data_IF_674772102271
#
_entry.id   IF_674772102271
#
_cell.length_a   1.000
_cell.length_b   1.000
_cell.length_c   1.000
_cell.angle_alpha   90.00
_cell.angle_beta   90.00
_cell.angle_gamma   90.00
#
_symmetry.space_group_name_H-M   'P 1'
#
loop_
_entity.id
_entity.type
_entity.pdbx_description
1 polymer ?
#
# COMPACT_ATOMS: atom_id res chain seq x y z
N UNK A 1 12.86 -5.60 12.22
CA UNK A 1 12.19 -6.55 11.64
C UNK A 1 10.92 -5.88 10.98
N UNK A 2 9.54 -5.33 11.58
CA UNK A 2 8.59 -4.92 10.71
C UNK A 2 9.08 -3.29 10.31
N UNK A 3 9.62 -2.18 11.05
CA UNK A 3 10.12 -1.24 10.89
C UNK A 3 10.80 -1.05 9.84
N UNK A 4 11.79 -2.36 9.07
CA UNK A 4 12.15 -1.73 7.63
C UNK A 4 10.71 -2.15 7.04
N UNK A 5 9.87 -3.29 6.64
CA UNK A 5 9.24 -3.37 6.02
C UNK A 5 8.63 -2.00 5.94
N UNK A 6 7.66 -1.36 6.68
CA UNK A 6 7.17 -0.39 6.63
C UNK A 6 7.73 0.94 6.03
N UNK A 7 9.26 0.78 6.31
CA UNK A 7 9.93 1.77 5.60
C UNK A 7 10.24 1.89 3.76
N UNK A 8 10.64 0.29 3.57
CA UNK A 8 10.92 -0.19 2.55
C UNK A 8 9.80 0.39 1.33
N UNK A 9 8.49 -0.57 1.90
CA UNK A 9 7.23 -0.85 1.10
C UNK A 9 6.23 0.09 1.14
N UNK A 10 6.45 1.36 1.86
CA UNK A 10 5.40 2.42 2.32
C UNK A 10 5.97 3.76 2.05
N UNK A 11 6.80 3.90 3.45
CA UNK A 11 7.34 5.60 3.33
C UNK A 11 7.74 5.82 2.08
N UNK A 12 9.51 5.15 1.57
CA UNK A 12 10.00 5.50 0.49
C UNK A 12 9.44 5.62 -0.85
N UNK A 13 8.80 4.65 -1.11
CA UNK A 13 8.19 4.53 -2.53
C UNK A 13 6.68 5.31 -2.56
N UNK A 14 6.48 5.99 -1.75
CA UNK A 14 4.77 6.38 -1.56
C UNK A 14 5.00 8.09 -0.66
N UNK A 15 5.68 8.23 0.50
CA UNK A 15 5.87 9.50 1.28
C UNK A 15 6.41 10.81 0.65
N UNK A 16 5.37 11.88 0.61
CA UNK A 16 5.80 13.03 -0.24
C UNK A 16 5.89 13.15 -1.67
N UNK A 17 4.95 11.98 -2.52
CA UNK A 17 5.50 11.73 -3.72
C UNK A 17 3.73 12.12 -4.62
N UNK A 18 3.89 12.38 -5.67
CA UNK A 18 1.99 12.63 -6.33
C UNK A 18 2.42 10.66 -7.01
N UNK A 19 1.49 10.10 -6.84
CA UNK A 19 1.26 8.46 -7.03
C UNK A 19 1.04 8.20 -8.68
N UNK A 20 0.30 9.29 -9.40
CA UNK A 20 -0.05 9.30 -10.77
C UNK A 20 1.12 9.63 -11.55
N UNK A 21 2.64 10.14 -10.86
CA UNK A 21 3.34 10.88 -11.84
C UNK A 21 4.81 9.98 -11.31
N UNK A 22 4.75 9.94 -10.12
CA UNK A 22 6.54 9.01 -9.56
C UNK A 22 6.43 7.82 -8.84
N UNK A 23 5.04 6.95 -9.12
CA UNK A 23 4.87 5.73 -8.88
C UNK A 23 4.99 4.90 -10.09
N UNK A 24 5.27 4.11 -10.49
CA UNK A 24 5.30 3.44 -11.95
C UNK A 24 3.80 2.63 -12.16
N UNK A 25 3.45 2.22 -11.05
CA UNK A 25 2.57 1.24 -10.47
C UNK A 25 1.04 2.22 -11.11
N UNK A 26 0.60 3.38 -10.79
CA UNK A 26 -0.10 4.31 -11.15
C UNK A 26 -0.23 5.35 -12.50
N UNK A 27 1.17 5.01 -13.22
CA UNK A 27 1.25 5.33 -14.36
C UNK A 27 -0.08 4.93 -15.60
N UNK A 28 -0.51 3.28 -15.47
CA UNK A 28 -1.61 2.85 -15.74
C UNK A 28 -2.78 2.33 -14.93
N UNK A 29 -2.83 2.28 -13.67
CA UNK A 29 -3.90 2.32 -12.62
C UNK A 29 -4.14 3.23 -11.98
N UNK A 30 -5.41 3.56 -11.79
CA UNK A 30 -6.35 5.01 -11.19
C UNK A 30 -5.62 5.03 -9.67
N UNK A 31 -4.92 6.03 -9.20
CA UNK A 31 -4.87 6.76 -7.91
C UNK A 31 -5.84 6.32 -6.64
N UNK A 32 -6.85 5.38 -6.98
CA UNK A 32 -7.56 5.41 -5.69
C UNK A 32 -7.17 4.74 -4.44
N UNK A 33 -7.91 5.05 -3.09
CA UNK A 33 -7.38 4.33 -1.67
C UNK A 33 -7.16 3.07 -1.77
N UNK A 34 -8.93 2.25 -2.51
CA UNK A 34 -8.72 0.84 -2.93
C UNK A 34 -7.47 0.19 -3.69
N UNK A 35 -7.03 0.56 -4.69
CA UNK A 35 -5.88 0.46 -5.66
C UNK A 35 -4.52 0.56 -4.58
N UNK A 36 -4.27 1.48 -4.10
CA UNK A 36 -3.39 2.20 -2.73
C UNK A 36 -3.30 0.88 -2.02
N UNK A 37 -4.43 0.24 -1.66
CA UNK A 37 -4.48 -0.73 -0.53
C UNK A 37 -3.91 -2.05 -0.74
N UNK A 38 -4.32 -2.23 -2.66
CA UNK A 38 -4.16 -3.75 -3.59
C UNK A 38 -2.49 -3.20 -3.31
N UNK A 39 -1.69 -1.74 -3.67
CA UNK A 39 -0.51 -1.99 -4.44
C UNK A 39 0.27 -2.34 -2.93
N UNK A 40 0.09 -1.72 -1.80
CA UNK A 40 0.66 -1.77 -0.48
C UNK A 40 0.83 -4.01 0.09
N UNK A 41 -0.78 -3.78 -0.23
CA UNK A 41 -0.99 -5.33 0.47
C UNK A 41 0.41 -6.43 -0.76
N UNK A 42 0.22 -6.31 -2.54
CA UNK A 42 0.87 -7.09 -3.21
C UNK A 42 2.34 -6.59 -3.00
N UNK A 43 2.65 -5.62 -2.20
CA UNK A 43 4.29 -5.55 -1.79
C UNK A 43 4.66 -6.52 -0.80
N UNK A 44 3.70 -5.95 0.02
CA UNK A 44 4.22 -6.82 1.64
C UNK A 44 3.79 -8.32 1.85
N UNK A 45 2.87 -8.91 1.22
CA UNK A 45 2.87 -10.02 0.99
C UNK A 45 3.96 -11.33 0.47
N UNK A 46 5.28 -10.33 -0.24
CA UNK A 46 6.79 -10.71 -0.62
C UNK A 46 7.45 -10.67 0.51
N UNK A 47 6.59 -9.90 1.77
CA UNK A 47 8.44 -9.32 2.29
C UNK A 47 8.23 -10.29 3.69
N UNK A 48 6.76 -10.29 4.01
CA UNK A 48 6.24 -10.96 5.77
C UNK A 48 5.83 -12.49 4.91
N UNK A 49 6.42 -13.06 6.10
CA UNK A 49 6.20 -14.55 6.15
C UNK A 49 4.53 -14.99 5.84
N UNK A 50 4.26 -16.14 5.29
CA UNK A 50 2.88 -16.61 4.52
C UNK A 50 1.88 -16.66 5.43
N UNK A 51 0.87 -16.20 5.03
CA UNK A 51 -0.29 -16.26 6.64
C UNK A 51 -0.43 -15.03 7.52
N UNK A 52 0.43 -14.72 7.95
CA UNK A 52 0.66 -13.68 8.67
C UNK A 52 0.43 -11.70 8.03
N UNK A 53 0.42 -12.20 6.87
CA UNK A 53 -0.39 -10.40 6.63
C UNK A 53 -2.11 -10.91 6.69
N UNK A 54 -2.20 -9.89 7.49
CA UNK A 54 -4.29 -10.04 7.45
C UNK A 54 -4.86 -8.70 6.81
N UNK A 55 -4.34 -7.62 7.10
CA UNK A 55 -5.30 -6.84 6.94
C UNK A 55 -4.50 -5.43 6.40
N UNK A 56 -4.31 -4.67 5.40
CA UNK A 56 -4.02 -3.46 4.80
C UNK A 56 -5.47 -2.10 5.51
N UNK A 57 -5.35 -1.57 5.39
CA UNK A 57 -6.18 -0.34 6.27
C UNK A 57 -5.60 1.00 5.87
N UNK A 58 -5.75 1.69 5.54
CA UNK A 58 -5.50 2.84 4.54
C UNK A 58 -6.79 3.67 5.03
N UNK A 59 -6.13 5.05 5.67
CA UNK A 59 -7.30 6.37 6.14
C UNK A 59 -6.86 7.32 5.11
N UNK A 60 -7.31 7.55 4.09
CA UNK A 60 -7.38 8.93 3.30
C UNK A 60 -7.69 9.70 3.74
N UNK A 61 -9.10 9.72 4.47
CA UNK A 61 -9.33 10.64 5.50
C UNK A 61 -10.21 10.52 6.69
N UNK A 62 -10.23 11.15 7.65
CA UNK A 62 -11.00 10.62 8.76
C UNK A 62 -12.76 9.80 8.33
N UNK A 63 -13.44 10.33 7.04
CA UNK A 63 -14.43 9.76 6.93
C UNK A 63 -14.25 8.67 5.80
N UNK A 64 -13.13 8.62 5.20
CA UNK A 64 -12.75 7.82 3.74
C UNK A 64 -12.03 6.78 4.81
N UNK A 65 -12.10 5.39 4.65
CA UNK A 65 -11.55 4.26 5.63
C UNK A 65 -11.68 3.09 3.88
N UNK A 66 -10.52 2.63 3.29
CA UNK A 66 -10.14 1.42 3.02
C UNK A 66 -9.97 0.35 3.46
N UNK A 67 -10.26 -0.69 3.52
CA UNK A 67 -9.91 -2.32 4.16
C UNK A 67 -9.73 -3.12 2.93
N UNK A 68 -8.51 -3.97 3.17
CA UNK A 68 -7.88 -5.15 2.14
C UNK A 68 -7.66 -6.24 2.55
N UNK A 69 -8.04 -6.93 2.21
CA UNK A 69 -7.64 -8.73 2.68
C UNK A 69 -7.11 -9.59 1.97
N UNK A 70 -6.42 -9.42 0.50
CA UNK A 70 -6.40 -10.01 -0.48
C UNK A 70 -7.29 -11.14 -1.22
N UNK A 71 -8.30 -10.46 -1.12
CA UNK A 71 -9.71 -11.13 -1.97
C UNK A 71 -9.30 -10.98 -3.58
#
# INVERSE_FOLDING_TARGET
>A
MVNSLYKDVIMTPLDHKNLDKDVPYFSTVVSTTENLAVYIWDHMVREVPEGLLYEIKIHETDKNIVVYRGE
#
